data_IF_278325740314
#
_entry.id   IF_278325740314
#
_cell.length_a   1.000
_cell.length_b   1.000
_cell.length_c   1.000
_cell.angle_alpha   90.00
_cell.angle_beta   90.00
_cell.angle_gamma   90.00
#
_symmetry.space_group_name_H-M   'P 1'
#
loop_
_entity.id
_entity.type
_entity.pdbx_description
1 polymer ?
#
# COMPACT_ATOMS: atom_id res chain seq x y z
N UNK A 1 -68.05 -11.82 25.80
CA UNK A 1 -67.68 -13.64 25.60
C UNK A 1 -66.59 -13.27 24.49
N UNK A 2 -65.14 -12.85 25.12
CA UNK A 2 -63.98 -13.85 25.98
C UNK A 2 -63.80 -14.83 24.84
N UNK A 3 -62.34 -14.57 24.36
CA UNK A 3 -61.79 -15.92 24.11
C UNK A 3 -59.75 -15.18 24.35
N UNK A 4 -59.09 -15.67 25.25
CA UNK A 4 -57.93 -15.31 25.21
C UNK A 4 -57.39 -15.96 24.89
N UNK A 5 -56.05 -16.01 24.36
CA UNK A 5 -55.00 -17.22 23.98
C UNK A 5 -53.75 -16.39 24.72
N UNK A 6 -53.25 -16.74 25.77
CA UNK A 6 -51.93 -16.45 26.32
C UNK A 6 -50.96 -17.92 25.82
N UNK A 7 -49.97 -17.58 25.67
CA UNK A 7 -48.61 -18.46 25.22
C UNK A 7 -47.63 -17.54 25.02
N UNK A 8 -46.48 -17.10 25.45
CA UNK A 8 -45.36 -16.14 25.41
C UNK A 8 -44.54 -17.46 24.70
N UNK A 9 -44.61 -18.16 23.73
CA UNK A 9 -43.13 -18.27 23.24
C UNK A 9 -41.89 -17.17 22.60
N UNK A 10 -41.22 -16.44 23.59
CA UNK A 10 -39.98 -15.53 23.29
C UNK A 10 -39.40 -16.63 21.98
N UNK A 11 -39.43 -16.40 20.75
CA UNK A 11 -38.87 -16.60 19.90
C UNK A 11 -37.16 -16.79 19.94
N UNK A 12 -36.47 -17.41 20.46
CA UNK A 12 -35.29 -17.19 20.89
C UNK A 12 -34.54 -16.76 19.39
N UNK A 13 -34.10 -15.54 19.48
CA UNK A 13 -33.16 -15.22 18.91
C UNK A 13 -32.01 -15.82 18.26
N UNK A 14 -31.47 -16.07 17.19
CA UNK A 14 -30.47 -17.15 16.69
C UNK A 14 -29.42 -16.75 16.18
N UNK A 15 -28.09 -16.65 15.78
CA UNK A 15 -27.30 -16.18 14.64
C UNK A 15 -27.62 -16.88 14.02
N UNK A 16 -27.58 -15.98 12.23
CA UNK A 16 -27.91 -16.61 10.98
C UNK A 16 -26.51 -17.14 10.68
N UNK A 17 -25.12 -17.09 11.17
CA UNK A 17 -24.40 -17.19 10.61
C UNK A 17 -24.16 -19.25 11.61
N UNK A 18 -23.54 -18.95 12.74
CA UNK A 18 -23.26 -20.21 13.42
C UNK A 18 -24.49 -20.79 14.42
N UNK A 19 -25.80 -20.46 14.46
CA UNK A 19 -26.83 -21.22 14.86
C UNK A 19 -27.21 -21.26 16.10
N UNK A 20 -26.34 -20.49 17.15
CA UNK A 20 -25.91 -20.41 18.58
C UNK A 20 -27.38 -19.23 18.93
N UNK A 21 -28.15 -19.48 20.41
CA UNK A 21 -28.82 -18.85 20.82
C UNK A 21 -28.49 -17.55 21.37
N UNK A 22 -29.23 -16.57 21.56
CA UNK A 22 -28.98 -15.45 22.07
C UNK A 22 -28.28 -15.03 23.57
N UNK A 23 -28.39 -16.37 24.27
CA UNK A 23 -27.98 -16.52 25.93
C UNK A 23 -26.50 -17.19 25.82
N UNK A 24 -26.41 -17.70 24.37
CA UNK A 24 -25.05 -18.46 24.52
C UNK A 24 -24.38 -17.86 23.93
N UNK A 25 -24.17 -16.33 23.44
CA UNK A 25 -23.29 -15.63 23.25
C UNK A 25 -23.03 -14.13 23.47
N UNK A 26 -21.91 -13.38 23.79
CA UNK A 26 -21.91 -12.40 24.76
C UNK A 26 -22.75 -10.92 24.04
N UNK A 27 -22.57 -10.93 22.45
CA UNK A 27 -23.61 -10.22 22.17
C UNK A 27 -24.12 -10.70 20.61
N UNK A 28 -25.47 -10.18 20.21
CA UNK A 28 -26.28 -10.62 19.19
C UNK A 28 -26.58 -8.95 18.41
N UNK A 29 -26.09 -8.76 17.81
CA UNK A 29 -26.46 -7.93 16.09
C UNK A 29 -27.62 -7.84 15.40
N UNK A 30 -28.39 -7.13 15.63
CA UNK A 30 -29.63 -7.33 14.96
C UNK A 30 -29.58 -6.85 13.32
N UNK A 31 -30.37 -7.59 11.99
CA UNK A 31 -29.96 -5.84 11.06
C UNK A 31 -31.57 -6.99 10.19
N UNK A 32 -32.18 -6.50 9.24
CA UNK A 32 -33.39 -6.53 8.28
C UNK A 32 -33.37 -7.89 8.50
N UNK A 33 -34.49 -8.69 9.32
CA UNK A 33 -34.33 -10.18 9.01
C UNK A 33 -33.45 -11.00 9.09
N UNK A 34 -32.07 -10.89 9.64
CA UNK A 34 -30.94 -10.99 10.21
C UNK A 34 -29.82 -11.08 11.50
N UNK A 35 -29.20 -12.14 12.35
CA UNK A 35 -29.07 -11.69 13.53
C UNK A 35 -27.24 -12.26 13.51
N UNK A 36 -26.27 -11.81 14.23
CA UNK A 36 -25.01 -12.18 14.46
C UNK A 36 -24.35 -11.92 15.41
N UNK A 37 -24.11 -13.11 15.46
CA UNK A 37 -22.82 -12.84 16.92
C UNK A 37 -21.56 -12.07 17.00
N UNK A 38 -20.94 -11.99 18.29
CA UNK A 38 -19.63 -11.47 18.09
C UNK A 38 -18.15 -12.31 17.59
N UNK A 39 -18.77 -13.67 18.03
CA UNK A 39 -17.88 -14.56 17.67
C UNK A 39 -17.78 -15.02 15.95
N UNK A 40 -18.88 -15.03 15.41
CA UNK A 40 -18.77 -14.77 14.19
C UNK A 40 -18.33 -13.55 13.49
N UNK A 41 -18.74 -12.27 13.81
CA UNK A 41 -18.05 -10.68 13.53
C UNK A 41 -16.33 -11.04 13.87
N UNK A 42 -16.00 -11.57 14.97
CA UNK A 42 -14.39 -12.03 14.92
C UNK A 42 -13.87 -12.60 13.95
N UNK A 43 -14.52 -14.05 13.43
CA UNK A 43 -13.87 -14.75 12.87
C UNK A 43 -14.03 -14.02 11.28
N UNK A 44 -14.89 -13.14 10.82
CA UNK A 44 -15.62 -12.53 9.48
C UNK A 44 -14.07 -11.15 9.73
N UNK A 45 -14.22 -10.48 10.39
CA UNK A 45 -12.60 -10.34 10.39
C UNK A 45 -11.70 -10.66 10.38
N UNK A 46 -11.29 -12.04 10.89
CA UNK A 46 -9.98 -12.70 10.72
C UNK A 46 -9.96 -13.48 9.50
N UNK A 47 -11.57 -13.70 8.62
CA UNK A 47 -10.80 -14.01 7.24
C UNK A 47 -10.75 -13.02 6.16
N UNK A 48 -11.30 -11.86 6.48
CA UNK A 48 -11.23 -10.42 6.04
C UNK A 48 -9.56 -9.72 5.59
N UNK A 49 -9.08 -10.36 7.23
CA UNK A 49 -8.33 -9.79 7.21
C UNK A 49 -6.99 -10.84 6.64
N UNK A 50 -7.28 -12.09 6.67
CA UNK A 50 -6.27 -12.78 5.65
C UNK A 50 -6.66 -12.47 4.30
N UNK A 51 -7.85 -12.60 3.86
CA UNK A 51 -7.86 -11.96 2.34
C UNK A 51 -7.74 -11.05 2.17
N UNK A 52 -7.35 -9.91 2.70
CA UNK A 52 -7.05 -8.32 2.71
C UNK A 52 -5.61 -8.51 2.75
N UNK A 53 -4.39 -9.29 3.09
CA UNK A 53 -3.63 -10.09 3.07
C UNK A 53 -2.93 -10.17 1.77
N UNK A 54 -4.06 -11.05 1.10
CA UNK A 54 -3.71 -11.56 -0.72
C UNK A 54 -4.07 -10.59 -1.20
N UNK A 55 -5.09 -9.86 -0.99
CA UNK A 55 -5.33 -8.73 -2.27
C UNK A 55 -4.46 -7.42 -2.00
N UNK A 56 -3.78 -6.97 -0.75
CA UNK A 56 -2.84 -6.32 -0.52
C UNK A 56 -1.80 -7.23 -1.14
N UNK A 57 -1.34 -8.13 -2.23
CA UNK A 57 -0.42 -8.66 -3.06
C UNK A 57 -0.59 -7.31 -4.38
N UNK A 58 -1.40 -6.48 -4.24
CA UNK A 58 -0.87 -5.11 -5.49
C UNK A 58 -0.86 -3.98 -4.73
N UNK A 59 -0.41 -3.80 -3.67
CA UNK A 59 -0.15 -3.89 -2.49
C UNK A 59 1.26 -3.77 -1.75
N UNK A 60 1.51 -4.81 -2.53
CA UNK A 60 2.86 -5.80 -1.48
C UNK A 60 4.09 -5.72 -1.78
N UNK A 61 4.52 -4.22 -2.97
CA UNK A 61 5.82 -3.83 -2.95
C UNK A 61 6.27 -3.62 -1.30
N UNK A 62 5.57 -3.09 -0.60
CA UNK A 62 5.82 -2.56 1.07
C UNK A 62 6.36 -3.27 1.91
N UNK A 63 6.49 -4.76 1.73
CA UNK A 63 6.22 -5.54 2.81
C UNK A 63 7.71 -6.06 3.14
N UNK A 64 8.53 -6.19 1.82
CA UNK A 64 9.94 -6.26 1.92
C UNK A 64 10.78 -5.35 0.60
N UNK A 65 11.15 -4.13 1.12
CA UNK A 65 12.36 -3.47 0.00
C UNK A 65 13.58 -3.97 -0.29
N UNK A 66 13.80 -4.41 -1.49
CA UNK A 66 14.66 -5.16 -1.88
C UNK A 66 16.13 -4.47 -1.47
N UNK A 67 16.74 -4.63 -1.04
CA UNK A 67 18.53 -4.66 0.01
C UNK A 67 18.80 -3.76 -1.49
N UNK A 68 19.86 -2.67 -0.55
CA UNK A 68 20.50 -2.07 -2.38
C UNK A 68 21.17 -2.35 -3.04
N UNK A 69 21.64 -3.99 -2.36
CA UNK A 69 22.42 -4.94 -3.27
C UNK A 69 21.99 -5.84 -3.91
N UNK A 70 20.17 -6.12 -3.80
CA UNK A 70 19.49 -6.96 -5.11
C UNK A 70 18.92 -5.62 -5.93
N UNK A 71 18.57 -4.51 -5.11
CA UNK A 71 18.87 -3.26 -6.50
C UNK A 71 19.80 -3.12 -7.46
N UNK A 72 20.91 -3.01 -7.03
CA UNK A 72 21.67 -3.19 -7.80
C UNK A 72 21.95 -4.14 -8.94
N UNK A 73 22.32 -5.39 -8.06
CA UNK A 73 21.81 -6.44 -9.39
C UNK A 73 21.03 -6.46 -10.34
N UNK A 74 20.12 -5.64 -10.13
CA UNK A 74 19.20 -5.90 -11.27
C UNK A 74 19.17 -4.66 -12.20
N UNK A 75 20.02 -3.65 -11.24
CA UNK A 75 20.54 -2.79 -12.50
C UNK A 75 21.74 -2.98 -13.22
N UNK A 76 22.51 -4.33 -13.20
CA UNK A 76 23.45 -4.78 -13.62
C UNK A 76 22.56 -5.01 -14.92
N UNK A 77 21.80 -5.83 -14.71
CA UNK A 77 21.35 -7.10 -16.04
C UNK A 77 21.00 -6.04 -17.27
N UNK A 78 20.80 -4.75 -17.10
CA UNK A 78 20.18 -3.92 -18.09
C UNK A 78 20.94 -2.60 -17.93
N UNK A 79 21.96 -2.08 -17.19
CA UNK A 79 23.01 -0.94 -17.14
C UNK A 79 24.70 -1.70 -16.82
N UNK A 80 25.06 -1.64 -18.09
CA UNK A 80 26.97 -2.01 -18.19
C UNK A 80 27.70 -0.89 -17.66
N UNK A 81 28.28 -1.27 -16.89
CA UNK A 81 29.45 -0.12 -15.58
C UNK A 81 29.03 0.72 -14.98
N UNK A 82 29.36 2.05 -14.90
CA UNK A 82 27.93 3.06 -13.78
C UNK A 82 28.19 2.21 -12.58
N UNK A 83 28.86 1.80 -11.99
CA UNK A 83 29.17 0.89 -10.71
C UNK A 83 28.40 2.02 -9.39
N UNK A 84 28.99 2.93 -9.40
CA UNK A 84 28.98 3.96 -8.52
C UNK A 84 27.95 4.93 -8.60
N UNK A 85 27.18 5.30 -9.64
CA UNK A 85 25.48 5.82 -9.66
C UNK A 85 24.64 4.22 -9.47
N UNK A 86 25.32 3.31 -10.07
CA UNK A 86 23.92 2.20 -9.33
C UNK A 86 23.88 1.97 -8.28
N UNK A 87 25.05 2.35 -7.24
CA UNK A 87 24.78 2.20 -5.75
C UNK A 87 24.29 3.66 -5.33
N UNK A 88 24.60 4.46 -5.81
CA UNK A 88 24.21 5.65 -5.25
C UNK A 88 22.31 5.82 -5.28
N UNK A 89 21.69 5.47 -6.62
CA UNK A 89 20.70 4.96 -6.47
C UNK A 89 19.87 3.62 -5.92
N UNK A 90 20.39 2.80 -5.47
CA UNK A 90 19.68 1.96 -4.55
C UNK A 90 20.23 2.22 -3.27
N UNK A 91 21.05 3.04 -3.20
CA UNK A 91 20.78 3.63 -1.55
C UNK A 91 19.90 4.30 -1.19
N UNK A 92 20.03 5.08 -2.11
CA UNK A 92 18.90 6.74 -2.12
C UNK A 92 17.21 5.68 -2.08
N UNK A 93 17.49 5.06 -3.12
CA UNK A 93 15.79 4.38 -3.45
C UNK A 93 15.16 3.68 -1.95
N UNK A 94 16.42 2.79 -1.24
CA UNK A 94 15.88 1.77 -0.30
C UNK A 94 15.41 2.91 0.96
N UNK A 95 16.55 4.31 0.83
CA UNK A 95 16.17 5.23 1.98
C UNK A 95 15.02 5.76 1.81
N UNK A 96 14.59 6.04 0.54
CA UNK A 96 13.22 6.63 0.29
C UNK A 96 12.08 6.00 0.85
N UNK A 97 11.97 5.10 0.09
CA UNK A 97 10.72 3.77 0.73
C UNK A 97 10.98 3.57 2.23
N UNK A 98 12.18 3.45 3.35
CA UNK A 98 12.16 3.29 4.47
C UNK A 98 11.54 4.54 4.92
N UNK A 99 11.91 5.72 4.73
CA UNK A 99 11.15 7.25 4.89
C UNK A 99 9.97 7.02 4.88
N UNK A 100 9.34 6.39 3.53
CA UNK A 100 7.80 6.69 3.59
C UNK A 100 7.49 5.90 4.31
N UNK A 101 8.46 4.67 5.06
CA UNK A 101 7.19 3.63 5.89
C UNK A 101 7.24 4.13 7.76
N UNK A 102 8.62 4.92 7.63
CA UNK A 102 8.59 5.69 8.80
C UNK A 102 7.66 6.62 9.29
N UNK A 103 7.32 7.49 8.25
CA UNK A 103 6.61 8.36 8.20
C UNK A 103 5.10 8.25 8.52
N UNK A 104 4.57 6.87 8.57
CA UNK A 104 3.39 5.82 9.22
C UNK A 104 3.42 6.09 10.83
N UNK A 105 4.95 5.57 11.57
CA UNK A 105 5.06 5.17 12.63
C UNK A 105 5.01 6.69 13.40
N UNK A 106 4.34 7.23 14.04
CA UNK A 106 4.72 8.98 14.46
C UNK A 106 6.29 8.25 15.31
N UNK A 107 7.21 8.83 15.08
CA UNK A 107 8.51 8.97 15.36
C UNK A 107 8.90 10.96 15.64
N UNK A 108 9.48 11.13 16.78
CA UNK A 108 10.20 12.37 16.84
C UNK A 108 11.50 12.70 15.92
N UNK A 109 11.89 11.96 14.77
CA UNK A 109 12.95 12.18 14.16
C UNK A 109 12.52 12.76 12.61
N UNK A 110 12.47 13.66 11.79
CA UNK A 110 12.02 13.99 10.44
C UNK A 110 13.48 13.45 9.98
N UNK A 111 12.85 12.69 8.72
CA UNK A 111 13.98 12.31 7.86
C UNK A 111 14.01 13.44 6.54
N UNK A 112 15.10 13.75 6.22
CA UNK A 112 15.14 14.46 5.03
C UNK A 112 15.34 13.82 3.74
N UNK A 113 14.38 14.05 2.87
CA UNK A 113 14.54 13.89 1.32
C UNK A 113 15.84 13.91 0.81
N UNK A 114 16.46 12.50 0.04
CA UNK A 114 17.40 12.51 -1.03
C UNK A 114 16.99 12.58 -2.08
N UNK A 115 17.13 13.45 -2.84
CA UNK A 115 17.51 13.85 -4.54
C UNK A 115 18.52 13.34 -4.88
N UNK A 116 18.92 13.15 -6.35
CA UNK A 116 19.93 12.67 -6.71
C UNK A 116 20.21 13.16 -8.11
N UNK A 117 21.22 13.86 -8.39
CA UNK A 117 21.42 14.33 -9.85
C UNK A 117 22.46 13.55 -10.26
N UNK A 118 22.03 12.94 -11.71
CA UNK A 118 23.04 12.08 -12.55
C UNK A 118 24.00 13.24 -13.47
N UNK A 119 24.85 12.73 -13.38
CA UNK A 119 26.30 13.61 -14.12
C UNK A 119 26.99 12.70 -15.05
N UNK A 120 26.84 12.90 -16.34
CA UNK A 120 27.68 11.79 -17.06
C UNK A 120 27.62 12.39 -19.06
N UNK A 121 28.37 11.69 -19.79
CA UNK A 121 28.48 11.58 -20.99
C UNK A 121 26.85 11.66 -21.76
N UNK A 122 26.42 11.93 -23.01
CA UNK A 122 25.70 11.58 -23.70
C UNK A 122 25.38 9.89 -23.78
N UNK A 123 24.36 9.28 -23.75
CA UNK A 123 24.50 7.70 -24.48
C UNK A 123 24.49 7.30 -23.20
N UNK A 124 25.48 7.79 -21.69
CA UNK A 124 26.17 7.05 -20.45
C UNK A 124 24.83 6.06 -19.77
N UNK A 125 23.42 5.72 -20.44
CA UNK A 125 22.66 4.95 -19.60
C UNK A 125 21.95 5.82 -18.57
N UNK A 126 21.81 7.28 -18.57
CA UNK A 126 21.37 8.14 -17.31
C UNK A 126 19.99 7.63 -17.62
N UNK A 127 19.12 7.90 -18.57
CA UNK A 127 17.36 8.02 -18.75
C UNK A 127 17.29 6.36 -18.74
N UNK A 128 18.13 5.15 -18.78
CA UNK A 128 17.75 4.08 -19.09
C UNK A 128 17.85 3.39 -17.12
N UNK A 129 18.62 3.99 -16.85
CA UNK A 129 18.76 3.76 -15.39
C UNK A 129 17.80 3.87 -14.59
N UNK A 130 17.11 5.29 -14.44
CA UNK A 130 15.82 5.79 -14.22
C UNK A 130 14.81 5.26 -14.57
N UNK A 131 14.62 5.17 -15.78
CA UNK A 131 13.71 3.59 -16.47
C UNK A 131 13.70 2.46 -15.68
N UNK A 132 14.53 1.99 -15.90
CA UNK A 132 14.80 0.80 -15.53
C UNK A 132 14.35 0.24 -14.19
N UNK A 133 14.60 1.57 -12.99
CA UNK A 133 14.34 1.72 -11.79
C UNK A 133 12.71 1.80 -11.16
N UNK A 134 12.16 2.42 -12.03
CA UNK A 134 10.87 2.99 -12.72
C UNK A 134 10.05 0.90 -12.24
N UNK A 135 10.77 1.12 -13.50
CA UNK A 135 10.11 -0.58 -13.90
C UNK A 135 10.11 -1.96 -12.58
N UNK A 136 11.59 -1.88 -12.05
CA UNK A 136 11.67 -2.78 -10.92
C UNK A 136 10.75 -2.41 -9.39
N UNK A 137 10.45 -1.25 -9.62
CA UNK A 137 9.94 -0.66 -8.22
C UNK A 137 8.37 -0.37 -8.57
N UNK A 138 7.85 -0.62 -9.62
CA UNK A 138 6.43 -0.86 -9.86
C UNK A 138 5.68 0.23 -10.06
N UNK A 139 6.38 1.27 -9.40
CA UNK A 139 5.58 2.75 -9.02
C UNK A 139 5.27 3.62 -10.35
N UNK A 140 4.48 4.74 -10.22
CA UNK A 140 4.35 5.77 -10.95
C UNK A 140 5.59 6.30 -11.57
N UNK A 141 5.86 7.00 -12.72
CA UNK A 141 7.35 7.22 -13.41
C UNK A 141 6.39 8.46 -14.03
N UNK A 142 7.53 9.97 -13.96
CA UNK A 142 7.20 10.80 -14.69
C UNK A 142 8.68 11.17 -15.31
N UNK A 143 8.71 11.82 -16.33
CA UNK A 143 10.00 11.86 -17.39
C UNK A 143 9.12 13.33 -17.60
N UNK A 144 10.30 14.26 -17.57
CA UNK A 144 9.94 16.01 -18.01
C UNK A 144 11.52 16.48 -18.44
N UNK A 145 10.76 17.22 -19.66
CA UNK A 145 12.21 17.77 -20.13
C UNK A 145 12.80 19.30 -19.46
N UNK A 146 13.19 19.76 -18.63
CA UNK A 146 13.51 21.03 -18.23
C UNK A 146 13.43 22.06 -19.52
N UNK A 147 13.90 21.83 -20.82
CA UNK A 147 14.22 22.63 -21.53
C UNK A 147 13.40 23.45 -22.31
N UNK A 148 12.08 22.28 -22.00
CA UNK A 148 10.14 22.84 -22.02
C UNK A 148 9.99 23.72 -21.38
N UNK A 149 10.32 23.89 -19.70
CA UNK A 149 9.77 24.35 -19.28
C UNK A 149 10.35 26.07 -18.97
N UNK A 150 9.47 26.71 -18.72
CA UNK A 150 9.20 28.23 -18.43
C UNK A 150 8.90 29.01 -17.57
N UNK A 151 9.25 29.96 -16.77
CA UNK A 151 8.76 31.07 -15.75
C UNK A 151 7.38 30.99 -15.94
N UNK A 152 6.38 30.73 -14.90
CA UNK A 152 5.25 31.06 -15.06
C UNK A 152 4.51 32.71 -15.39
N UNK A 153 3.93 32.67 -16.40
CA UNK A 153 3.49 33.80 -17.30
C UNK A 153 3.87 34.02 -18.55
N UNK A 154 5.69 32.93 -19.03
CA UNK A 154 6.22 33.07 -20.28
C UNK A 154 5.59 32.00 -21.18
N UNK A 155 5.36 32.19 -22.30
CA UNK A 155 4.91 30.75 -23.80
C UNK A 155 6.05 29.49 -23.34
N UNK A 156 5.20 28.46 -22.64
CA UNK A 156 6.08 27.61 -22.44
C UNK A 156 5.30 26.50 -21.68
N UNK A 157 6.00 25.03 -21.11
CA UNK A 157 5.21 24.44 -20.02
C UNK A 157 5.56 24.34 -18.95
N UNK A 158 4.45 24.41 -17.97
CA UNK A 158 4.32 24.69 -16.53
C UNK A 158 4.70 23.23 -15.50
N UNK A 159 5.09 23.60 -14.83
CA UNK A 159 5.77 22.45 -13.91
C UNK A 159 5.01 21.81 -13.12
N UNK A 160 2.90 22.35 -12.97
CA UNK A 160 2.24 21.79 -12.54
C UNK A 160 1.07 21.30 -13.15
N UNK A 161 1.58 20.74 -14.68
CA UNK A 161 0.20 20.50 -15.78
C UNK A 161 1.00 18.75 -16.24
#
# INVERSE_FOLDING_TARGET
MASRKKGSDKEKLHCSFCGKEQDSVRRLVAGPGVYICDECIELCNEIIAEEGEQDSNAAGVLQELPRPSEIKKILDEYVIGQDDAKKALAVAVYNHYKRIQQNQKKGDVELDKSNIMLIGPTGSGKTLLAQTLARLLKVPFAIADATALTEAGYVGEDVEN
#
